data_IF_515288544050
#
_entry.id   IF_515288544050
#
_cell.length_a   1.000
_cell.length_b   1.000
_cell.length_c   1.000
_cell.angle_alpha   90.00
_cell.angle_beta   90.00
_cell.angle_gamma   90.00
#
_symmetry.space_group_name_H-M   'P 1'
#
loop_
_entity.id
_entity.type
_entity.pdbx_description
1 polymer ?
#
# COMPACT_ATOMS: atom_id res chain seq x y z
N UNK A 1 -4.36 -16.87 10.07
CA UNK A 1 -4.60 -15.55 8.81
C UNK A 1 -3.70 -14.27 9.25
N UNK A 2 -2.75 -13.60 8.46
CA UNK A 2 -1.64 -12.94 9.06
C UNK A 2 -2.08 -11.57 8.60
N UNK A 3 -2.82 -10.91 9.43
CA UNK A 3 -3.86 -9.67 8.73
C UNK A 3 -3.03 -8.86 9.78
N UNK A 4 -2.37 -9.11 10.78
CA UNK A 4 -1.86 -8.15 11.57
C UNK A 4 -0.69 -6.69 11.36
N UNK A 5 -0.13 -7.63 9.69
CA UNK A 5 0.26 -6.49 9.15
C UNK A 5 -0.58 -5.71 8.72
N UNK A 6 -1.49 -5.22 8.55
CA UNK A 6 -2.32 -4.06 8.18
C UNK A 6 -2.63 -3.26 9.53
N UNK A 7 -1.99 -3.18 10.05
CA UNK A 7 -2.30 -2.62 11.61
C UNK A 7 -1.12 -1.99 11.67
N UNK A 8 -0.23 -2.52 11.31
CA UNK A 8 1.29 -2.01 11.85
C UNK A 8 1.63 -1.09 10.95
N UNK A 9 2.12 -0.04 12.24
CA UNK A 9 3.12 0.91 11.20
C UNK A 9 3.75 0.41 10.27
N UNK A 10 3.67 1.23 9.01
CA UNK A 10 4.63 1.06 7.76
C UNK A 10 6.31 1.08 8.03
N UNK A 11 6.35 2.08 9.12
CA UNK A 11 7.77 2.41 9.65
C UNK A 11 8.27 1.16 10.08
N UNK A 12 7.13 -0.02 10.66
CA UNK A 12 7.97 -0.88 10.95
C UNK A 12 7.99 -2.31 10.33
N UNK A 13 7.58 -2.13 9.19
CA UNK A 13 7.53 -2.82 7.66
C UNK A 13 8.95 -3.02 7.67
N UNK A 14 9.31 -4.57 6.90
CA UNK A 14 10.26 -4.41 6.07
C UNK A 14 10.72 -3.88 4.31
N UNK A 15 9.83 -2.77 4.80
CA UNK A 15 10.06 -1.85 3.05
C UNK A 15 11.24 -0.87 3.37
N UNK A 16 11.32 -0.12 2.12
CA UNK A 16 12.09 0.45 1.87
C UNK A 16 11.85 1.62 2.55
N UNK A 17 12.88 2.69 2.82
CA UNK A 17 12.53 3.92 3.52
C UNK A 17 12.20 5.05 2.44
N UNK A 18 11.96 4.61 1.23
CA UNK A 18 11.53 5.77 0.31
C UNK A 18 9.61 5.72 0.27
N UNK A 19 9.77 3.64 0.22
CA UNK A 19 8.18 3.78 0.19
C UNK A 19 7.73 4.04 1.83
N UNK A 20 8.75 4.19 2.94
CA UNK A 20 7.74 4.60 4.12
C UNK A 20 7.59 6.69 4.05
N UNK A 21 8.41 7.05 3.49
CA UNK A 21 8.76 8.67 3.19
C UNK A 21 7.43 9.22 2.31
N UNK A 22 7.20 7.95 1.11
CA UNK A 22 6.39 8.28 0.24
C UNK A 22 4.74 8.29 0.55
N UNK A 23 4.65 7.16 1.46
CA UNK A 23 3.47 6.47 2.19
C UNK A 23 2.98 7.70 3.16
N UNK A 24 3.76 7.97 4.35
CA UNK A 24 3.54 9.66 5.23
C UNK A 24 3.53 10.51 4.13
N UNK A 25 3.74 10.98 2.73
CA UNK A 25 3.44 12.14 2.15
C UNK A 25 2.48 12.15 2.03
N UNK A 26 1.64 10.67 1.27
CA UNK A 26 0.44 10.60 1.16
C UNK A 26 -0.65 10.34 1.98
N UNK A 27 0.01 10.52 3.09
CA UNK A 27 -1.14 10.40 4.06
C UNK A 27 -1.14 9.31 5.06
N UNK A 28 -0.55 8.32 4.29
CA UNK A 28 -0.75 6.74 5.14
C UNK A 28 0.36 5.70 5.92
N UNK A 29 0.36 5.76 7.18
CA UNK A 29 0.83 5.46 7.99
C UNK A 29 0.62 3.98 8.38
N UNK A 30 -0.78 2.95 7.99
CA UNK A 30 -0.52 1.52 7.74
C UNK A 30 -1.14 1.30 6.33
N UNK A 31 -0.66 -0.10 6.50
CA UNK A 31 -1.48 -0.46 5.19
C UNK A 31 -2.72 -0.93 5.14
N UNK A 32 -3.44 -1.11 6.01
CA UNK A 32 -5.30 -0.78 6.47
C UNK A 32 -5.85 0.58 5.70
N UNK A 33 -4.66 1.72 5.85
CA UNK A 33 -5.73 2.48 4.72
C UNK A 33 -5.17 3.43 3.42
N UNK A 34 -3.79 2.13 3.27
CA UNK A 34 -3.88 2.07 1.86
C UNK A 34 -5.06 1.28 1.36
N UNK A 35 -5.08 -0.14 1.82
CA UNK A 35 -6.09 -0.88 1.52
C UNK A 35 -7.41 -0.35 1.86
N UNK A 36 -7.87 0.16 1.99
CA UNK A 36 -9.19 0.94 2.84
C UNK A 36 -9.79 1.96 1.48
N UNK A 37 -8.26 2.94 0.57
CA UNK A 37 -8.65 3.76 -0.21
C UNK A 37 -8.20 3.03 -1.45
N UNK A 38 -7.82 1.65 -1.82
CA UNK A 38 -7.62 0.60 -2.28
C UNK A 38 -7.49 1.32 -3.95
N UNK A 39 -7.39 0.52 -5.04
CA UNK A 39 -6.87 1.09 -7.07
C UNK A 39 -7.19 1.83 -6.77
N UNK A 40 -8.40 2.80 -6.98
CA UNK A 40 -9.37 3.52 -7.85
C UNK A 40 -8.49 4.87 -7.42
N UNK A 41 -8.90 5.16 -6.04
CA UNK A 41 -8.22 6.31 -5.15
C UNK A 41 -6.54 6.18 -5.66
N UNK A 42 -5.65 5.05 -5.13
CA UNK A 42 -4.66 5.03 -5.10
C UNK A 42 -3.46 5.51 -6.41
N UNK A 43 -4.48 5.68 -7.68
CA UNK A 43 -4.38 5.61 -8.92
C UNK A 43 -4.37 7.24 -9.58
N UNK A 44 -5.22 7.55 -8.27
CA UNK A 44 -5.71 9.20 -8.39
C UNK A 44 -5.15 10.22 -7.57
N UNK A 45 -4.14 9.77 -6.81
CA UNK A 45 -3.84 10.51 -5.52
C UNK A 45 -2.11 11.46 -6.21
N UNK A 46 -2.53 12.68 -6.14
CA UNK A 46 -1.35 13.14 -7.19
C UNK A 46 0.17 13.21 -6.44
N UNK A 47 1.07 12.79 -7.33
CA UNK A 47 2.50 12.41 -7.28
C UNK A 47 2.44 11.48 -6.53
N UNK A 48 1.93 10.11 -6.33
CA UNK A 48 2.20 9.02 -5.85
C UNK A 48 3.21 8.63 -7.36
N UNK A 49 4.04 7.60 -6.83
CA UNK A 49 5.12 7.15 -7.77
C UNK A 49 4.51 6.03 -7.96
N UNK A 50 5.00 5.31 -9.34
CA UNK A 50 4.65 3.78 -9.77
C UNK A 50 5.69 3.33 -9.02
N UNK A 51 6.88 3.58 -8.58
CA UNK A 51 7.49 2.66 -7.88
C UNK A 51 7.27 2.52 -6.19
N UNK A 52 6.27 3.10 -5.60
CA UNK A 52 5.64 3.35 -4.80
C UNK A 52 4.86 2.02 -4.80
N UNK A 53 3.75 2.20 -5.38
CA UNK A 53 2.88 1.32 -5.99
C UNK A 53 3.10 -0.33 -6.35
N UNK A 54 4.08 -0.08 -6.98
CA UNK A 54 4.61 -1.55 -7.45
C UNK A 54 5.53 -2.55 -5.89
N UNK A 55 6.16 -1.49 -5.33
CA UNK A 55 6.57 -1.66 -3.54
C UNK A 55 5.26 -2.27 -2.60
N UNK A 56 4.34 -1.39 -3.05
CA UNK A 56 2.95 -1.96 -2.34
C UNK A 56 2.41 -3.17 -2.71
N UNK A 57 2.19 -3.67 -4.07
CA UNK A 57 2.03 -4.56 -4.40
C UNK A 57 2.62 -5.93 -4.23
N UNK A 58 4.27 -5.47 -4.40
CA UNK A 58 5.15 -7.10 -4.09
C UNK A 58 4.87 -7.04 -2.51
N UNK A 59 4.40 -5.99 -1.55
CA UNK A 59 4.59 -6.39 -0.05
C UNK A 59 3.16 -7.20 -0.25
N UNK A 60 2.19 -6.24 -0.73
CA UNK A 60 0.94 -7.38 -0.75
C UNK A 60 0.26 -8.65 -1.00
N UNK A 61 1.14 -8.90 -2.41
CA UNK A 61 1.17 -10.00 -2.89
C UNK A 61 1.97 -11.20 -2.45
N UNK A 62 3.10 -10.81 -1.35
CA UNK A 62 4.02 -11.81 -0.56
C UNK A 62 3.43 -11.92 0.87
N UNK A 63 2.30 -11.69 1.26
CA UNK A 63 1.26 -11.48 2.08
C UNK A 63 0.09 -12.22 1.93
N UNK A 64 -0.17 -12.27 0.48
CA UNK A 64 -1.65 -12.84 0.16
C UNK A 64 -2.82 -11.91 0.38
N UNK A 65 -2.42 -10.51 0.82
CA UNK A 65 -3.16 -9.40 1.25
C UNK A 65 -3.72 -8.50 -0.39
N UNK A 66 -3.19 -8.94 -1.47
CA UNK A 66 -3.65 -8.07 -2.90
C UNK A 66 -4.92 -7.63 -2.86
N UNK A 67 -5.76 -8.94 -2.92
CA UNK A 67 -7.03 -8.76 -2.70
C UNK A 67 -8.02 -7.98 -1.98
N UNK A 68 -7.39 -7.14 -0.84
CA UNK A 68 -7.34 -6.13 -0.18
C UNK A 68 -7.69 -4.53 -0.95
N UNK A 69 -6.83 -4.72 -2.17
CA UNK A 69 -7.10 -3.57 -2.89
C UNK A 69 -8.07 -3.45 -3.62
N UNK A 70 -8.82 -4.40 -3.63
CA UNK A 70 -10.21 -4.38 -4.87
C UNK A 70 -9.74 -4.77 -6.16
N UNK A 71 -10.50 -4.44 -7.18
CA UNK A 71 -10.92 -5.02 -8.55
C UNK A 71 -9.81 -3.76 -9.16
N UNK A 72 -8.84 -4.10 -9.49
CA UNK A 72 -7.83 -3.43 -10.46
C UNK A 72 -9.13 -3.02 -11.83
N UNK A 73 -8.56 -1.46 -11.81
CA UNK A 73 -9.32 -0.46 -13.11
C UNK A 73 -8.69 -0.88 -14.06
N UNK A 74 -9.44 -1.23 -15.22
CA UNK A 74 -9.10 -1.47 -16.21
C UNK A 74 -8.45 -3.38 -16.73
N UNK A 75 -9.11 -4.09 -15.98
CA UNK A 75 -9.31 -5.51 -15.92
C UNK A 75 -10.32 -6.32 -15.53
#
# INVERSE_FOLDING_TARGET
METAILYQPIADLPVSKSFNDESRRLGFFTLKEITDAGWHQLLKMEGFSYWWLNELVTLLERHKLIHMLGKRPGI
#
